data_IF_076367501689
#
_entry.id   IF_076367501689
#
_cell.length_a   1.000
_cell.length_b   1.000
_cell.length_c   1.000
_cell.angle_alpha   90.00
_cell.angle_beta   90.00
_cell.angle_gamma   90.00
#
_symmetry.space_group_name_H-M   'P 1'
#
loop_
_entity.id
_entity.type
_entity.pdbx_description
1 polymer ?
#
# COMPACT_ATOMS: atom_id res chain seq x y z
N UNK A 1 -0.25 -22.68 6.07
CA UNK A 1 -1.75 -22.88 7.39
C UNK A 1 -2.08 -21.37 7.24
N UNK A 2 -3.32 -20.70 7.03
CA UNK A 2 -4.50 -19.73 7.17
C UNK A 2 -4.66 -20.38 8.87
N UNK A 3 -4.43 -19.77 10.02
CA UNK A 3 -5.26 -20.02 11.28
C UNK A 3 -6.48 -18.63 11.08
N UNK A 4 -7.43 -19.21 10.79
CA UNK A 4 -8.93 -18.72 10.88
C UNK A 4 -9.03 -18.44 12.50
N UNK A 5 -8.68 -17.68 13.21
CA UNK A 5 -8.70 -17.06 14.87
C UNK A 5 -10.55 -17.03 14.67
N UNK A 6 -11.39 -17.87 15.77
CA UNK A 6 -12.49 -17.31 16.21
C UNK A 6 -12.68 -16.27 16.51
N UNK A 7 -13.11 -15.05 16.24
CA UNK A 7 -13.30 -13.57 17.16
C UNK A 7 -13.86 -13.52 17.78
N UNK A 8 -13.59 -13.99 19.07
CA UNK A 8 -14.21 -13.64 20.35
C UNK A 8 -14.17 -11.81 20.27
N UNK A 9 -15.31 -11.43 20.69
CA UNK A 9 -15.61 -9.74 21.47
C UNK A 9 -14.51 -9.01 22.01
N UNK A 10 -13.32 -9.62 21.61
CA UNK A 10 -12.02 -8.98 22.37
C UNK A 10 -11.42 -8.07 21.00
N UNK A 11 -11.36 -8.12 20.23
CA UNK A 11 -10.99 -7.06 18.90
C UNK A 11 -11.90 -6.24 19.23
N UNK A 12 -12.98 -5.57 19.51
CA UNK A 12 -13.69 -4.53 20.00
C UNK A 12 -12.34 -3.52 20.76
N UNK A 13 -11.69 -3.96 21.38
CA UNK A 13 -10.55 -3.01 22.62
C UNK A 13 -9.13 -3.10 21.71
N UNK A 14 -8.61 -4.03 20.78
CA UNK A 14 -7.29 -3.39 20.23
C UNK A 14 -7.40 -2.35 19.32
N UNK A 15 -6.59 -1.49 19.44
CA UNK A 15 -5.86 -0.33 19.28
C UNK A 15 -5.57 -1.02 18.35
N UNK A 16 -5.32 -0.10 16.70
CA UNK A 16 -4.92 -0.42 15.43
C UNK A 16 -3.25 -0.50 15.44
N UNK A 17 -3.06 0.70 16.10
CA UNK A 17 -1.31 1.25 16.43
C UNK A 17 -0.74 0.04 17.09
N UNK A 18 -1.06 -1.29 18.06
CA UNK A 18 -0.66 -1.98 19.09
C UNK A 18 -0.06 -3.33 17.79
N UNK A 19 -0.83 -3.50 16.75
CA UNK A 19 -0.85 -4.58 15.70
C UNK A 19 -0.70 -4.24 14.23
N UNK A 20 -0.74 -3.13 13.68
CA UNK A 20 -0.31 -2.88 12.20
C UNK A 20 1.17 -2.51 12.27
N UNK A 21 1.21 -2.70 10.90
CA UNK A 21 3.15 -2.36 10.38
C UNK A 21 3.69 -1.15 11.18
N UNK A 22 4.33 -0.82 11.74
CA UNK A 22 4.66 0.64 11.97
C UNK A 22 5.63 1.34 10.98
N UNK A 23 5.33 2.29 10.45
CA UNK A 23 6.28 3.31 9.77
C UNK A 23 6.22 2.17 8.33
N UNK A 24 5.46 2.10 7.62
CA UNK A 24 5.47 1.35 6.24
C UNK A 24 6.22 2.29 5.31
N UNK A 25 6.58 1.93 4.25
CA UNK A 25 7.13 2.50 2.88
C UNK A 25 5.95 3.24 2.89
N UNK A 26 6.27 4.78 2.56
CA UNK A 26 5.17 5.84 1.82
C UNK A 26 6.07 5.74 0.63
N UNK A 27 5.23 6.14 -0.49
CA UNK A 27 5.64 6.49 -2.13
C UNK A 27 5.09 7.89 -2.56
N UNK A 28 6.32 8.46 -3.03
CA UNK A 28 5.29 9.87 -4.01
C UNK A 28 4.70 9.31 -4.56
N UNK A 29 4.15 10.48 -5.15
CA UNK A 29 3.08 10.44 -6.59
C UNK A 29 4.53 10.05 -7.48
N UNK A 30 5.00 11.17 -7.82
CA UNK A 30 5.89 10.86 -8.87
C UNK A 30 6.90 9.41 -8.75
N UNK A 31 7.00 8.55 -8.14
CA UNK A 31 7.52 7.49 -8.08
C UNK A 31 6.84 6.79 -9.20
N UNK A 32 7.61 6.11 -10.31
CA UNK A 32 7.56 4.99 -11.67
C UNK A 32 7.33 3.76 -11.07
N UNK A 33 6.10 2.76 -11.83
CA UNK A 33 5.77 1.62 -11.56
C UNK A 33 7.36 0.93 -10.73
N UNK A 34 8.31 0.99 -11.70
CA UNK A 34 9.39 -0.07 -11.43
C UNK A 34 10.04 0.33 -10.30
N UNK A 35 10.30 1.74 -10.27
CA UNK A 35 10.89 2.38 -8.93
C UNK A 35 10.23 1.80 -7.48
N UNK A 36 8.92 1.72 -7.30
CA UNK A 36 7.99 1.24 -6.47
C UNK A 36 8.57 -0.30 -6.23
N UNK A 37 8.58 -1.00 -7.26
CA UNK A 37 8.65 -2.57 -7.44
C UNK A 37 9.95 -3.07 -7.03
N UNK A 38 10.60 -1.78 -7.55
CA UNK A 38 12.48 -2.11 -6.47
C UNK A 38 12.24 -2.10 -5.63
N UNK A 39 12.02 -1.18 -4.86
CA UNK A 39 11.70 -0.26 -3.41
C UNK A 39 10.99 -1.56 -2.33
N UNK A 40 9.96 -2.08 -3.24
CA UNK A 40 9.04 -3.00 -2.74
C UNK A 40 9.43 -4.23 -2.17
N UNK A 41 11.02 -4.99 -3.51
CA UNK A 41 11.43 -6.07 -3.23
C UNK A 41 12.58 -5.86 -2.39
N UNK A 42 13.28 -4.75 -2.40
CA UNK A 42 14.19 -4.78 -1.10
C UNK A 42 13.68 -4.61 0.45
N UNK A 43 12.18 -4.44 0.52
CA UNK A 43 11.76 -4.55 1.73
C UNK A 43 11.66 -6.31 2.65
N UNK A 44 12.25 -6.42 3.88
CA UNK A 44 12.58 -7.61 4.31
C UNK A 44 10.72 -8.51 4.66
N UNK A 45 9.85 -7.17 4.47
CA UNK A 45 7.86 -8.15 4.69
C UNK A 45 7.68 -7.32 3.19
N UNK A 46 7.42 -6.97 2.16
CA UNK A 46 6.23 -6.67 1.67
C UNK A 46 5.17 -6.71 1.66
N UNK A 47 4.41 -5.14 1.90
CA UNK A 47 3.07 -4.78 2.05
C UNK A 47 2.12 -5.13 0.87
N UNK A 48 1.42 -5.68 0.74
CA UNK A 48 0.20 -5.92 0.34
C UNK A 48 -0.26 -4.30 -0.71
N UNK A 49 -0.25 -2.84 0.14
CA UNK A 49 -0.54 -2.11 -0.43
C UNK A 49 0.26 -0.84 0.46
N UNK A 50 0.45 0.35 -0.03
CA UNK A 50 1.67 1.18 0.15
C UNK A 50 0.73 2.91 0.18
N UNK A 51 0.82 3.21 1.44
CA UNK A 51 0.11 4.99 1.54
C UNK A 51 1.16 5.58 -0.01
N UNK A 52 0.03 6.10 -0.59
CA UNK A 52 1.28 7.82 -1.15
C UNK A 52 0.31 8.43 -0.44
N UNK A 53 1.43 9.10 -0.26
CA UNK A 53 1.97 10.85 -0.06
C UNK A 53 2.66 11.61 -0.56
N UNK A 54 2.11 12.96 -0.51
CA UNK A 54 2.73 14.25 -1.22
C UNK A 54 2.68 14.86 -0.02
N UNK A 55 3.95 16.08 0.06
CA UNK A 55 3.82 17.08 1.10
C UNK A 55 3.41 16.77 2.58
N UNK A 56 3.26 15.18 3.14
CA UNK A 56 3.29 14.96 4.26
C UNK A 56 1.60 14.86 4.51
N UNK A 57 0.98 15.02 3.08
CA UNK A 57 -0.58 14.54 3.03
C UNK A 57 -0.67 13.41 2.43
N UNK A 58 -1.76 12.46 2.79
CA UNK A 58 -2.07 11.16 2.23
C UNK A 58 -3.16 11.35 0.94
N UNK A 59 -2.81 11.03 -0.24
CA UNK A 59 -3.29 11.84 -1.91
C UNK A 59 -3.64 10.04 -2.04
N UNK A 60 -3.23 8.86 -2.01
CA UNK A 60 -4.10 7.55 -2.11
C UNK A 60 -3.23 6.69 -1.69
N UNK A 61 -3.78 5.68 -2.45
CA UNK A 61 -3.06 4.16 -1.94
C UNK A 61 -3.04 3.42 -3.34
N UNK A 62 -1.50 2.67 -3.30
CA UNK A 62 -1.10 1.79 -4.41
C UNK A 62 -0.83 0.34 -4.01
N UNK A 63 -1.89 -0.54 -4.33
CA UNK A 63 -1.27 -2.25 -4.22
C UNK A 63 -0.29 -2.58 -5.06
N UNK A 64 0.30 -3.57 -4.56
CA UNK A 64 0.93 -4.49 -5.74
C UNK A 64 0.17 -4.98 -6.35
N UNK A 65 -0.79 -6.36 -6.16
CA UNK A 65 -1.94 -6.00 -7.30
C UNK A 65 -2.28 -5.47 -8.37
N UNK A 66 -2.33 -4.10 -7.83
CA UNK A 66 -2.41 -3.26 -9.04
C UNK A 66 -1.02 -2.99 -9.94
N UNK A 67 0.21 -2.80 -9.15
CA UNK A 67 0.81 -2.68 -9.87
C UNK A 67 1.56 -3.55 -10.76
N UNK A 68 0.75 -5.11 -9.73
CA UNK A 68 1.26 -6.39 -10.63
C UNK A 68 0.20 -6.39 -12.88
N UNK A 69 -0.45 -5.78 -12.42
CA UNK A 69 -1.56 -6.04 -13.55
C UNK A 69 -1.11 -4.62 -14.41
N UNK A 70 0.23 -3.94 -14.60
CA UNK A 70 0.42 -2.84 -15.38
C UNK A 70 1.84 -3.57 -16.41
N UNK A 71 1.20 -3.74 -17.41
CA UNK A 71 2.95 -4.21 -18.83
C UNK A 71 3.56 -4.11 -18.33
N UNK A 72 4.87 -4.76 -18.42
CA UNK A 72 6.32 -4.22 -17.86
C UNK A 72 6.33 -3.27 -18.49
N UNK A 73 6.35 -2.64 -20.22
CA UNK A 73 6.93 -1.60 -20.86
C UNK A 73 6.13 -1.01 -20.65
N UNK A 74 5.28 -0.05 -19.66
CA UNK A 74 4.46 0.92 -19.25
C UNK A 74 5.04 1.56 -18.36
N UNK A 75 6.04 0.00 -17.33
CA UNK A 75 6.05 0.36 -16.17
C UNK A 75 7.20 1.68 -15.42
N UNK A 76 8.19 1.59 -16.50
CA UNK A 76 9.43 2.56 -16.55
C UNK A 76 8.72 4.18 -16.29
N UNK A 77 8.14 4.56 -17.86
CA UNK A 77 7.60 6.09 -17.67
C UNK A 77 5.85 6.29 -16.70
N UNK A 78 4.87 5.20 -16.60
CA UNK A 78 3.87 5.35 -15.87
C UNK A 78 4.28 5.74 -14.29
N UNK A 79 3.49 6.38 -13.61
CA UNK A 79 3.88 6.93 -12.00
C UNK A 79 2.79 6.06 -11.51
N UNK A 80 2.74 6.14 -10.05
CA UNK A 80 1.85 5.98 -8.82
C UNK A 80 0.66 6.62 -9.06
N UNK A 81 0.84 7.80 -9.14
CA UNK A 81 -0.54 8.58 -9.58
C UNK A 81 -1.36 8.56 -10.36
N UNK A 82 -0.68 7.87 -11.42
CA UNK A 82 -1.87 7.35 -12.38
C UNK A 82 -2.19 5.91 -12.48
N UNK A 83 -1.58 5.31 -11.42
CA UNK A 83 -2.26 3.65 -11.09
C UNK A 83 -2.60 3.79 -9.46
N UNK A 84 -2.64 4.41 -8.60
CA UNK A 84 -3.21 4.62 -6.91
C UNK A 84 -4.60 4.62 -6.99
N UNK A 85 -5.36 3.97 -6.32
CA UNK A 85 -6.63 4.70 -5.49
C UNK A 85 -6.53 6.02 -4.71
N UNK A 86 -7.21 6.68 -5.40
CA UNK A 86 -7.04 8.26 -4.89
C UNK A 86 -7.49 8.19 -3.20
N UNK A 87 -7.64 8.94 -2.69
CA UNK A 87 -7.84 9.36 -1.09
C UNK A 87 -8.93 9.18 -1.04
N UNK A 88 -10.05 10.16 -2.10
CA UNK A 88 -11.35 9.96 -2.05
C UNK A 88 -12.05 9.01 -2.46
N UNK A 89 -11.35 7.60 -3.01
CA UNK A 89 -11.88 6.66 -3.01
C UNK A 89 -11.74 5.63 -2.79
N UNK A 90 -10.68 6.10 -0.97
CA UNK A 90 -10.41 4.77 -0.39
C UNK A 90 -11.72 4.81 0.99
N UNK A 91 -12.24 3.96 0.99
CA UNK A 91 -13.35 3.54 1.67
C UNK A 91 -13.20 3.56 3.52
N UNK A 92 -13.12 4.41 4.28
CA UNK A 92 -13.22 3.85 5.70
C UNK A 92 -14.93 3.71 5.93
N UNK A 93 -14.14 2.40 6.83
CA UNK A 93 -15.47 1.51 7.06
C UNK A 93 -15.74 1.81 8.66
#
# INVERSE_FOLDING_TARGET
EASYGVVDGSLGRTRVDSVMTPNPLVVSPGTTIDDLLVRAAALASPLPAYPVADQGELVGLISLRRVGSIPPEDRASRTVAEAMTPRERVTVL
#
